data_IF_099417084528
#
_entry.id   IF_099417084528
#
_cell.length_a   1.000
_cell.length_b   1.000
_cell.length_c   1.000
_cell.angle_alpha   90.00
_cell.angle_beta   90.00
_cell.angle_gamma   90.00
#
_symmetry.space_group_name_H-M   'P 1'
#
loop_
_entity.id
_entity.type
_entity.pdbx_description
1 polymer ?
#
# COMPACT_ATOMS: atom_id res chain seq x y z
N UNK A 1 4.63 -18.29 5.21
CA UNK A 1 4.97 -18.22 3.82
C UNK A 1 3.92 -18.70 2.65
N UNK A 2 2.85 -19.32 3.25
CA UNK A 2 1.59 -19.63 2.21
C UNK A 2 0.96 -17.80 2.34
N UNK A 3 0.55 -17.21 3.44
CA UNK A 3 -0.18 -15.97 3.12
C UNK A 3 0.16 -15.02 2.25
N UNK A 4 1.91 -14.79 2.41
CA UNK A 4 2.76 -13.99 1.49
C UNK A 4 2.83 -14.43 0.12
N UNK A 5 2.84 -15.87 -0.12
CA UNK A 5 2.40 -16.31 -1.50
C UNK A 5 1.11 -16.35 -2.15
N UNK A 6 -0.04 -16.12 -1.64
CA UNK A 6 -1.73 -15.87 -1.42
C UNK A 6 -1.56 -14.36 -1.90
N UNK A 7 -1.32 -13.74 -0.97
CA UNK A 7 -1.18 -12.09 -1.22
C UNK A 7 -0.35 -11.83 -2.72
N UNK A 8 1.39 -12.54 -2.83
CA UNK A 8 1.43 -11.82 -4.20
C UNK A 8 0.70 -12.57 -5.47
N UNK A 9 0.30 -13.92 -5.27
CA UNK A 9 -0.93 -13.84 -6.09
C UNK A 9 -2.18 -13.27 -6.62
N UNK A 10 -2.53 -12.83 -5.61
CA UNK A 10 -3.95 -12.17 -5.51
C UNK A 10 -3.46 -10.62 -6.54
N UNK A 11 -2.45 -9.98 -6.01
CA UNK A 11 -1.91 -8.61 -6.20
C UNK A 11 -1.54 -9.25 -7.91
N UNK A 12 -0.89 -10.06 -7.98
CA UNK A 12 -0.75 -10.35 -9.57
C UNK A 12 -2.07 -10.24 -10.54
N UNK A 13 -3.00 -10.88 -9.77
CA UNK A 13 -4.06 -11.23 -10.17
C UNK A 13 -4.82 -9.92 -10.45
N UNK A 14 -5.15 -8.87 -9.78
CA UNK A 14 -5.44 -7.92 -9.84
C UNK A 14 -4.83 -6.89 -10.90
N UNK A 15 -3.75 -6.66 -11.11
CA UNK A 15 -2.61 -6.27 -11.96
C UNK A 15 -3.10 -6.56 -13.03
N UNK A 16 -3.07 -7.99 -13.28
CA UNK A 16 -3.92 -8.64 -14.88
C UNK A 16 -5.09 -7.93 -15.11
N UNK A 17 -5.72 -8.09 -14.02
CA UNK A 17 -7.57 -7.50 -14.33
C UNK A 17 -7.60 -6.13 -14.73
N UNK A 18 -6.51 -5.78 -14.33
CA UNK A 18 -6.62 -3.89 -14.33
C UNK A 18 -5.89 -3.74 -15.86
N UNK A 19 -4.94 -4.25 -16.40
CA UNK A 19 -4.46 -4.44 -17.56
C UNK A 19 -5.13 -4.86 -18.56
N UNK A 20 -6.21 -5.99 -18.45
CA UNK A 20 -7.09 -6.74 -19.48
C UNK A 20 -8.16 -5.95 -19.63
N UNK A 21 -8.46 -4.71 -19.14
CA UNK A 21 -9.70 -4.14 -18.54
C UNK A 21 -9.32 -2.68 -19.33
N UNK A 22 -8.15 -1.89 -18.98
CA UNK A 22 -7.80 -0.63 -18.99
C UNK A 22 -6.42 -0.44 -18.80
N UNK A 23 -5.73 -0.17 -20.02
CA UNK A 23 -4.22 0.37 -19.67
C UNK A 23 -3.90 1.70 -18.97
N UNK A 24 -4.78 2.13 -18.55
CA UNK A 24 -4.71 3.71 -18.22
C UNK A 24 -4.87 3.33 -16.84
N UNK A 25 -5.80 2.57 -16.26
CA UNK A 25 -5.75 2.01 -14.90
C UNK A 25 -5.04 1.35 -14.63
N UNK A 26 -4.35 0.49 -15.37
CA UNK A 26 -3.09 -0.19 -14.88
C UNK A 26 -1.91 0.80 -14.71
N UNK A 27 -1.94 1.69 -15.73
CA UNK A 27 -0.48 3.09 -15.69
C UNK A 27 -1.28 3.76 -14.27
N UNK A 28 -2.16 4.34 -13.90
CA UNK A 28 -2.67 4.92 -12.96
C UNK A 28 -2.58 4.33 -11.39
N UNK A 29 -2.57 2.59 -11.77
CA UNK A 29 -2.53 2.17 -10.23
C UNK A 29 -1.28 1.87 -10.09
N UNK A 30 -0.16 2.14 -11.49
CA UNK A 30 1.41 1.61 -10.82
C UNK A 30 2.14 3.69 -10.32
N UNK A 31 1.30 4.63 -11.06
CA UNK A 31 1.87 5.58 -10.49
C UNK A 31 1.43 5.78 -9.44
N UNK A 32 0.25 5.82 -8.94
CA UNK A 32 -0.44 5.98 -7.56
C UNK A 32 0.16 5.50 -6.08
N UNK A 33 0.31 3.90 -6.48
CA UNK A 33 0.83 3.11 -5.91
C UNK A 33 1.71 3.36 -4.69
N UNK A 34 1.73 2.82 -3.96
CA UNK A 34 2.59 3.91 -2.64
C UNK A 34 3.63 2.64 -1.96
N UNK A 35 4.98 3.83 -1.69
CA UNK A 35 6.22 3.14 -1.83
C UNK A 35 6.05 2.73 -0.42
N UNK A 36 6.76 1.45 0.31
CA UNK A 36 7.09 1.73 1.97
C UNK A 36 8.35 2.94 2.51
N UNK A 37 8.96 3.79 1.72
CA UNK A 37 9.87 4.46 2.01
C UNK A 37 8.30 6.00 2.06
N UNK A 38 7.63 6.05 1.39
CA UNK A 38 6.04 7.35 1.56
C UNK A 38 6.04 6.99 3.26
N UNK A 39 5.33 5.91 3.13
CA UNK A 39 4.95 5.38 4.48
C UNK A 39 5.45 5.64 5.86
N UNK A 40 6.57 5.24 5.66
CA UNK A 40 7.59 5.44 6.42
C UNK A 40 7.92 6.66 6.64
N UNK A 41 8.14 7.63 5.65
CA UNK A 41 8.23 9.30 6.21
C UNK A 41 7.36 9.86 6.67
N UNK A 42 5.89 9.20 6.14
CA UNK A 42 4.69 9.98 6.61
C UNK A 42 4.85 9.30 8.10
N UNK A 43 5.37 7.97 8.70
CA UNK A 43 5.54 7.80 9.79
C UNK A 43 6.27 8.51 10.64
N UNK A 44 7.68 9.01 10.46
CA UNK A 44 8.30 9.99 10.61
C UNK A 44 7.68 11.17 11.67
N UNK A 45 7.06 11.95 10.88
CA UNK A 45 6.36 13.14 10.53
C UNK A 45 5.16 13.03 11.66
N UNK A 46 4.66 12.14 11.60
CA UNK A 46 3.63 11.77 12.59
C UNK A 46 4.01 11.21 14.06
N UNK A 47 4.92 10.72 14.04
CA UNK A 47 5.54 10.04 15.54
C UNK A 47 7.14 10.79 15.52
N UNK A 48 7.35 12.17 16.20
CA UNK A 48 8.23 12.82 16.29
C UNK A 48 9.41 12.13 17.93
N UNK A 49 8.75 11.37 18.63
CA UNK A 49 8.86 10.75 19.41
C UNK A 49 9.39 9.39 19.33
N UNK A 50 10.79 8.82 19.04
CA UNK A 50 11.01 7.70 18.92
C UNK A 50 10.19 5.93 19.69
N UNK A 51 9.82 6.26 20.59
CA UNK A 51 9.12 5.69 21.75
C UNK A 51 8.02 5.34 21.78
N UNK A 52 7.50 5.50 20.45
CA UNK A 52 6.28 4.60 20.26
C UNK A 52 6.29 3.97 19.41
N UNK A 53 5.72 2.30 20.03
CA UNK A 53 5.89 1.21 18.97
C UNK A 53 4.58 1.33 18.32
N UNK A 54 5.15 1.21 16.63
CA UNK A 54 4.02 1.61 15.04
C UNK A 54 3.27 -0.02 15.58
N UNK A 55 1.82 0.58 15.52
CA UNK A 55 0.88 -0.25 15.60
C UNK A 55 0.57 -0.66 14.06
N UNK A 56 -0.09 -1.51 13.58
CA UNK A 56 -0.74 -1.65 12.36
C UNK A 56 -1.98 -0.86 12.19
N UNK A 57 -2.36 -0.46 13.04
CA UNK A 57 -4.15 0.73 13.47
C UNK A 57 -3.07 1.40 12.38
N UNK A 58 -1.80 2.29 13.05
CA UNK A 58 -1.23 3.75 12.81
C UNK A 58 -0.58 3.19 11.12
N UNK A 59 -0.22 2.52 10.91
CA UNK A 59 0.28 1.98 9.49
C UNK A 59 -1.01 2.13 8.22
N UNK A 60 -2.29 1.23 8.78
CA UNK A 60 -3.51 1.22 7.73
C UNK A 60 -3.94 2.66 7.85
N UNK A 61 -4.06 3.35 8.74
CA UNK A 61 -4.23 4.58 9.04
C UNK A 61 -3.21 5.80 8.01
N UNK A 62 -2.59 5.74 8.07
CA UNK A 62 -1.60 5.94 6.99
C UNK A 62 -1.90 5.72 4.99
N UNK A 63 -1.86 4.71 5.32
CA UNK A 63 -2.06 4.15 4.01
C UNK A 63 -3.40 4.58 3.31
N UNK A 64 -4.53 4.27 4.12
CA UNK A 64 -5.90 4.90 3.93
C UNK A 64 -6.36 6.20 3.65
N UNK A 65 -5.32 7.13 4.46
CA UNK A 65 -5.41 8.45 4.22
C UNK A 65 -4.85 8.85 2.67
N UNK A 66 -3.58 8.37 2.06
CA UNK A 66 -3.28 8.51 1.22
C UNK A 66 -4.04 7.80 -0.21
N UNK A 67 -4.57 6.81 -0.02
CA UNK A 67 -5.87 6.34 -1.05
C UNK A 67 -6.66 6.59 -1.05
N UNK A 68 -7.36 7.63 0.07
CA UNK A 68 -8.75 8.25 0.35
C UNK A 68 -8.16 9.49 -1.24
N UNK A 69 -7.41 10.12 -1.04
CA UNK A 69 -7.14 11.34 -2.21
C UNK A 69 -6.88 10.55 -3.44
N UNK A 70 -6.16 9.41 -3.67
CA UNK A 70 -5.60 8.53 -5.23
C UNK A 70 -7.45 8.12 -5.64
N UNK A 71 -8.45 7.77 -4.82
CA UNK A 71 -10.08 7.43 -4.95
C UNK A 71 -10.17 8.56 -5.26
N UNK A 72 -10.50 9.60 -4.84
CA UNK A 72 -10.97 11.47 -5.38
C UNK A 72 -10.24 11.67 -7.00
N UNK A 73 -8.92 11.34 -7.07
CA UNK A 73 -8.72 11.45 -8.13
C UNK A 73 -9.04 10.40 -9.34
N UNK A 74 -9.37 9.18 -8.86
CA UNK A 74 -9.63 7.92 -9.93
C UNK A 74 -11.10 8.08 -10.53
N UNK A 75 -12.17 8.92 -8.93
CA UNK A 75 -13.63 8.75 -9.65
C UNK A 75 -13.76 10.09 -10.67
N UNK A 76 -12.94 10.72 -11.05
CA UNK A 76 -12.96 11.95 -11.95
C UNK A 76 -12.50 10.97 -13.30
N UNK A 77 -12.06 10.02 -13.25
CA UNK A 77 -11.07 9.76 -14.59
C UNK A 77 -11.61 8.38 -15.10
N UNK A 78 -12.01 7.45 -14.25
CA UNK A 78 -12.58 5.62 -14.78
C UNK A 78 -14.31 5.30 -14.00
N UNK A 79 -14.18 4.52 -14.51
CA UNK A 79 -16.10 3.96 -14.75
C UNK A 79 -15.83 2.57 -13.12
N UNK A 80 -17.35 2.64 -12.69
CA UNK A 80 -17.60 1.91 -11.66
C UNK A 80 -16.60 0.98 -11.67
N UNK A 81 -16.27 -0.35 -12.60
CA UNK A 81 -15.99 -1.43 -12.69
C UNK A 81 -14.09 -0.94 -12.33
N UNK A 82 -14.12 -0.17 -13.09
CA UNK A 82 -12.07 -0.04 -12.89
C UNK A 82 -11.96 0.45 -11.53
N UNK A 83 -13.17 1.38 -10.95
CA UNK A 83 -12.80 1.75 -9.66
C UNK A 83 -12.74 0.49 -8.74
N UNK A 84 -13.48 -0.48 -8.78
CA UNK A 84 -13.73 -1.62 -8.08
C UNK A 84 -12.37 -2.09 -8.07
N UNK A 85 -11.94 -2.47 -9.14
CA UNK A 85 -10.35 -3.28 -9.29
C UNK A 85 -9.16 -1.98 -8.49
N UNK A 86 -9.95 -0.77 -8.37
CA UNK A 86 -8.63 0.12 -7.79
C UNK A 86 -9.12 0.00 -5.98
N UNK A 87 -10.19 -0.37 -5.81
CA UNK A 87 -10.56 -0.63 -4.73
C UNK A 87 -9.87 -2.07 -3.85
N UNK A 88 -10.02 -2.77 -4.96
CA UNK A 88 -9.57 -4.24 -4.34
C UNK A 88 -7.87 -4.36 -4.23
N UNK A 89 -6.94 -3.63 -5.55
CA UNK A 89 -6.07 -3.12 -5.00
C UNK A 89 -5.24 -2.63 -4.36
N UNK A 90 -6.53 -1.16 -3.65
CA UNK A 90 -5.66 -0.64 -2.38
C UNK A 90 -5.87 -1.33 -1.28
N UNK A 91 -6.81 -2.35 -1.17
CA UNK A 91 -6.94 -3.53 -0.09
C UNK A 91 -5.95 -4.36 -0.20
N UNK A 92 -5.40 -4.69 -1.00
CA UNK A 92 -3.98 -5.93 -0.98
C UNK A 92 -2.81 -4.63 -1.08
N UNK A 93 -2.38 -3.43 -1.12
CA UNK A 93 -1.65 -2.41 -0.80
C UNK A 93 -1.64 -2.65 0.48
N UNK A 94 -2.61 -1.93 1.12
CA UNK A 94 -2.49 -2.08 2.43
C UNK A 94 -1.88 -3.11 3.45
N UNK A 95 -2.42 -4.20 3.45
CA UNK A 95 -1.62 -5.76 3.31
C UNK A 95 -0.61 -5.61 3.62
N UNK A 96 0.01 -5.36 2.38
CA UNK A 96 1.12 -5.61 1.81
C UNK A 96 2.00 -5.25 2.52
N UNK A 97 1.97 -3.30 2.29
CA UNK A 97 2.80 -2.18 3.00
C UNK A 97 2.42 -2.22 4.80
N UNK A 98 1.77 -3.18 5.45
CA UNK A 98 1.83 -3.21 7.00
C UNK A 98 2.49 -4.94 7.14
N UNK A 99 2.25 -5.58 6.04
CA UNK A 99 3.15 -6.52 6.26
C UNK A 99 4.72 -6.29 6.41
N UNK A 100 5.10 -5.49 5.49
CA UNK A 100 6.50 -5.00 5.31
C UNK A 100 7.35 -4.23 6.56
N UNK A 101 6.31 -3.13 6.92
CA UNK A 101 6.64 -2.57 7.67
C UNK A 101 6.92 -3.16 9.14
N UNK A 102 5.97 -4.22 9.56
CA UNK A 102 5.91 -5.24 10.67
C UNK A 102 7.50 -6.24 10.39
N UNK A 103 7.48 -6.48 9.41
CA UNK A 103 8.64 -7.33 9.19
C UNK A 103 9.95 -6.25 9.65
N UNK A 104 9.94 -5.13 8.58
CA UNK A 104 11.13 -3.78 9.41
C UNK A 104 11.14 -3.57 10.59
N UNK A 105 10.05 -3.45 11.34
CA UNK A 105 9.89 -2.79 12.76
C UNK A 105 10.28 -3.67 13.99
N UNK A 106 9.98 -5.35 13.28
CA UNK A 106 10.22 -6.43 14.21
C UNK A 106 11.43 -6.73 14.03
N UNK A 107 12.51 -6.66 13.14
CA UNK A 107 13.72 -6.99 13.02
C UNK A 107 14.72 -6.05 14.03
N UNK A 108 15.00 -6.87 14.59
CA UNK A 108 16.29 -6.50 15.91
C UNK A 108 17.29 -5.81 14.60
N UNK A 109 17.45 -4.34 15.26
CA UNK A 109 18.56 -3.77 14.64
C UNK A 109 19.61 -3.81 14.09
N UNK A 110 20.09 -4.53 12.85
CA UNK A 110 21.22 -4.89 12.37
C UNK A 110 21.97 -3.89 11.87
N UNK A 111 21.21 -3.11 10.84
CA UNK A 111 21.79 -2.20 10.43
C UNK A 111 21.39 -0.84 10.69
N UNK A 112 22.38 -0.34 11.69
CA UNK A 112 23.13 0.70 12.23
C UNK A 112 24.23 0.68 13.15
N UNK A 113 25.06 0.10 12.49
CA UNK A 113 26.70 0.48 12.90
C UNK A 113 28.03 0.27 12.11
N UNK A 114 27.95 1.21 11.11
CA UNK A 114 28.82 1.33 10.24
C UNK A 114 29.17 3.08 10.70
#
# INVERSE_FOLDING_TARGET
MAEIDELLATLREVAENARRLSMELCDFISAESLSIADVTADWFDLCPSNDRPISEQVIARIVEHRQTATRIKASRLFSEIELAILDDWQALEVKALTFSLNALLKAPCAFLRT
#
